data_IF_386641332938
#
_entry.id   IF_386641332938
#
_cell.length_a   1.000
_cell.length_b   1.000
_cell.length_c   1.000
_cell.angle_alpha   90.00
_cell.angle_beta   90.00
_cell.angle_gamma   90.00
#
_symmetry.space_group_name_H-M   'P 1'
#
loop_
_entity.id
_entity.type
_entity.pdbx_description
1 polymer ?
#
# COMPACT_ATOMS: atom_id res chain seq x y z
N UNK A 1 -68.57 16.17 30.02
CA UNK A 1 -67.80 15.24 29.61
C UNK A 1 -66.53 14.83 29.84
N UNK A 2 -66.76 13.29 30.12
CA UNK A 2 -65.76 12.39 30.80
C UNK A 2 -64.53 12.18 29.80
N UNK A 3 -63.28 12.38 30.05
CA UNK A 3 -62.38 12.22 29.44
C UNK A 3 -61.69 10.66 29.51
N UNK A 4 -61.64 10.05 28.94
CA UNK A 4 -61.45 8.57 29.15
C UNK A 4 -59.86 8.23 29.17
N UNK A 5 -59.38 8.10 30.07
CA UNK A 5 -57.85 7.57 30.53
C UNK A 5 -57.34 6.63 29.48
N UNK A 6 -56.79 7.03 28.57
CA UNK A 6 -56.31 5.78 27.62
C UNK A 6 -54.80 5.61 28.45
N UNK A 7 -54.71 4.06 28.99
CA UNK A 7 -53.92 3.60 29.65
C UNK A 7 -52.87 2.58 28.11
N UNK A 8 -51.86 3.78 28.06
CA UNK A 8 -50.27 3.01 27.01
C UNK A 8 -50.00 1.56 27.88
N UNK A 9 -50.57 0.84 27.15
CA UNK A 9 -49.97 -0.34 27.66
C UNK A 9 -48.54 -0.50 27.64
N UNK A 10 -47.49 -0.83 28.70
CA UNK A 10 -45.85 -0.87 28.69
C UNK A 10 -45.47 -1.68 27.40
N UNK A 11 -45.77 -1.69 26.14
CA UNK A 11 -45.35 -2.87 25.07
C UNK A 11 -44.22 -3.71 25.18
N UNK A 12 -43.79 -4.70 26.00
CA UNK A 12 -43.15 -5.78 26.15
C UNK A 12 -42.05 -5.95 24.84
N UNK A 13 -42.74 -5.62 23.83
CA UNK A 13 -42.12 -5.47 22.31
C UNK A 13 -40.89 -4.33 22.22
N UNK A 14 -40.89 -3.48 23.24
CA UNK A 14 -40.05 -2.23 23.07
C UNK A 14 -38.80 -3.18 23.73
N UNK A 15 -38.51 -3.67 24.55
CA UNK A 15 -37.44 -4.41 24.94
C UNK A 15 -36.65 -5.40 24.47
N UNK A 16 -37.51 -6.35 23.43
CA UNK A 16 -37.31 -7.25 22.71
C UNK A 16 -36.77 -6.93 21.54
N UNK A 17 -36.93 -5.36 21.00
CA UNK A 17 -36.62 -5.03 19.88
C UNK A 17 -35.40 -4.21 20.47
N UNK A 18 -35.30 -3.61 21.37
CA UNK A 18 -33.44 -2.98 21.08
C UNK A 18 -32.83 -3.99 21.76
N UNK A 19 -32.72 -5.32 22.19
CA UNK A 19 -32.47 -6.55 22.81
C UNK A 19 -31.58 -6.80 20.70
N UNK A 20 -33.02 -7.30 19.80
CA UNK A 20 -32.43 -7.41 18.59
C UNK A 20 -31.66 -6.43 18.02
N UNK A 21 -31.75 -5.62 17.93
CA UNK A 21 -30.58 -4.45 17.45
C UNK A 21 -29.56 -3.91 18.00
N UNK A 22 -29.15 -4.53 19.16
CA UNK A 22 -28.29 -4.90 20.02
C UNK A 22 -27.13 -5.89 19.22
N UNK A 23 -28.24 -7.05 18.69
CA UNK A 23 -27.26 -7.86 18.17
C UNK A 23 -26.89 -7.94 16.84
N UNK A 24 -27.18 -6.86 15.95
CA UNK A 24 -26.75 -6.46 15.23
C UNK A 24 -25.56 -5.41 14.69
N UNK A 25 -25.04 -4.64 15.72
CA UNK A 25 -23.81 -4.64 16.18
C UNK A 25 -22.59 -5.59 15.88
N UNK A 26 -22.98 -5.88 14.98
CA UNK A 26 -21.40 -7.17 15.20
C UNK A 26 -20.47 -6.36 13.85
N UNK A 27 -19.49 -5.94 14.97
CA UNK A 27 -18.34 -5.27 14.11
C UNK A 27 -17.74 -6.75 13.58
N UNK A 28 -18.26 -6.04 12.10
CA UNK A 28 -17.39 -7.08 11.05
C UNK A 28 -15.89 -6.53 11.28
N UNK A 29 -15.10 -7.04 12.14
CA UNK A 29 -13.29 -6.75 12.01
C UNK A 29 -12.97 -7.58 10.82
N UNK A 30 -13.11 -6.08 9.25
CA UNK A 30 -12.24 -6.88 8.08
C UNK A 30 -10.38 -6.64 9.04
N UNK A 31 -10.27 -8.01 8.83
CA UNK A 31 -9.00 -8.52 9.08
C UNK A 31 -8.02 -8.04 7.71
N UNK A 32 -7.17 -7.09 7.81
CA UNK A 32 -6.21 -6.45 7.35
C UNK A 32 -5.03 -7.38 6.77
N UNK A 33 -5.21 -8.47 6.10
CA UNK A 33 -4.45 -8.95 5.50
C UNK A 33 -3.34 -9.04 4.54
N UNK A 34 -3.23 -7.50 4.89
CA UNK A 34 -1.60 -6.82 4.05
C UNK A 34 -0.78 -6.71 5.26
N UNK A 35 0.34 -7.57 4.76
CA UNK A 35 1.73 -7.53 5.05
C UNK A 35 3.03 -6.27 4.60
N UNK A 36 3.12 -5.75 5.57
CA UNK A 36 4.14 -4.49 5.58
C UNK A 36 5.31 -5.10 5.65
N UNK A 37 6.21 -5.53 4.53
CA UNK A 37 7.68 -5.83 4.83
C UNK A 37 8.71 -4.82 5.50
N UNK A 38 9.87 -5.16 5.73
CA UNK A 38 10.88 -4.76 6.20
C UNK A 38 11.91 -4.58 5.28
N UNK A 39 11.76 -5.63 4.45
CA UNK A 39 12.94 -5.67 3.28
C UNK A 39 12.35 -6.46 1.71
N UNK A 40 12.49 -5.54 0.80
CA UNK A 40 12.60 -5.93 -0.54
C UNK A 40 13.44 -6.07 -1.81
N UNK A 41 13.14 -7.08 -2.45
CA UNK A 41 13.50 -7.15 -3.71
C UNK A 41 13.62 -6.76 -5.01
N UNK A 42 14.17 -5.76 -5.64
CA UNK A 42 14.16 -5.11 -6.91
C UNK A 42 15.07 -5.48 -7.86
N UNK A 43 14.63 -5.39 -8.83
CA UNK A 43 15.22 -5.52 -10.23
C UNK A 43 16.10 -4.46 -11.02
N UNK A 44 16.86 -4.03 -10.97
CA UNK A 44 17.55 -2.85 -11.76
C UNK A 44 18.01 -3.28 -13.20
N UNK A 45 17.62 -3.43 -14.25
CA UNK A 45 18.31 -3.22 -15.55
C UNK A 45 19.05 -1.21 -16.27
N UNK A 46 20.48 -2.24 -16.16
CA UNK A 46 20.91 -1.17 -16.94
C UNK A 46 20.49 -0.68 -18.58
N UNK A 47 19.82 -0.13 -19.46
CA UNK A 47 19.27 0.00 -20.81
C UNK A 47 20.39 -0.02 -21.53
N UNK A 48 21.54 0.67 -21.20
CA UNK A 48 22.95 0.59 -22.13
C UNK A 48 23.94 -0.58 -22.39
N UNK A 49 24.08 -1.21 -21.07
CA UNK A 49 24.32 -2.44 -21.12
C UNK A 49 23.59 -4.02 -21.40
N UNK A 50 22.41 -3.72 -20.93
CA UNK A 50 21.54 -5.15 -21.29
C UNK A 50 21.73 -5.73 -20.00
N UNK A 51 22.43 -5.32 -18.83
CA UNK A 51 22.40 -5.77 -17.71
C UNK A 51 21.57 -5.93 -16.43
N UNK A 52 21.09 -6.93 -15.84
CA UNK A 52 19.82 -6.53 -14.83
C UNK A 52 20.52 -6.83 -13.55
N UNK A 53 20.73 -6.57 -11.71
CA UNK A 53 20.58 -6.78 -11.16
C UNK A 53 20.08 -6.92 -10.25
N UNK A 54 19.81 -7.93 -9.06
CA UNK A 54 18.91 -7.64 -7.97
C UNK A 54 19.61 -6.66 -7.07
N UNK A 55 18.64 -6.42 -6.52
CA UNK A 55 19.25 -5.22 -4.90
C UNK A 55 18.40 -5.58 -4.15
N UNK A 56 18.68 -5.43 -2.85
CA UNK A 56 18.18 -5.97 -1.48
C UNK A 56 18.08 -4.82 -1.01
N UNK A 57 16.92 -4.22 -0.27
CA UNK A 57 17.09 -3.02 0.20
C UNK A 57 16.34 -3.15 1.52
N UNK A 58 16.60 -2.20 2.67
CA UNK A 58 16.01 -2.27 3.44
C UNK A 58 15.18 -1.18 3.40
N UNK A 59 13.54 -1.58 3.91
CA UNK A 59 12.35 -0.47 4.06
C UNK A 59 13.29 0.63 4.80
N UNK A 60 13.02 1.87 4.24
CA UNK A 60 12.75 3.36 5.53
C UNK A 60 14.61 4.00 4.90
N UNK A 61 15.59 3.10 4.22
CA UNK A 61 17.17 3.58 4.25
C UNK A 61 17.32 3.53 3.01
N UNK A 62 17.87 4.82 2.63
CA UNK A 62 18.99 5.19 1.40
C UNK A 62 19.91 4.40 1.01
N UNK A 63 19.91 3.68 -0.31
CA UNK A 63 19.97 3.28 -1.12
C UNK A 63 21.21 3.72 -2.54
N UNK A 64 22.39 3.23 -2.25
CA UNK A 64 23.30 4.02 -3.75
C UNK A 64 23.52 3.21 -4.78
N UNK A 65 23.08 3.25 -5.73
CA UNK A 65 23.35 2.25 -7.09
C UNK A 65 23.65 3.49 -8.49
N UNK A 66 24.81 3.33 -8.41
CA UNK A 66 25.79 4.28 -9.25
C UNK A 66 25.36 5.50 -9.05
N UNK A 67 24.36 5.93 -10.04
CA UNK A 67 23.73 7.74 -9.95
C UNK A 67 22.64 7.99 -9.49
N UNK A 68 22.05 6.45 -9.21
CA UNK A 68 20.92 6.47 -8.79
C UNK A 68 20.98 6.92 -7.29
N UNK A 69 20.50 7.57 -6.07
CA UNK A 69 19.75 7.18 -4.96
C UNK A 69 18.39 6.30 -4.77
N UNK A 70 18.49 5.58 -4.63
CA UNK A 70 16.65 4.50 -4.18
C UNK A 70 16.54 4.98 -2.74
N UNK A 71 15.33 5.01 -2.93
CA UNK A 71 14.62 4.84 -0.95
C UNK A 71 13.31 4.25 -1.05
N UNK A 72 13.15 3.23 -0.43
CA UNK A 72 11.82 2.61 -0.32
C UNK A 72 11.21 3.19 0.89
N UNK A 73 9.99 4.13 0.78
CA UNK A 73 9.71 4.00 2.22
C UNK A 73 8.10 3.28 2.98
N UNK A 74 7.79 2.82 2.16
CA UNK A 74 6.51 1.78 2.21
C UNK A 74 6.71 0.26 1.27
N UNK A 75 6.65 -0.91 1.77
CA UNK A 75 6.41 -2.39 0.90
C UNK A 75 5.12 -3.19 1.49
N UNK A 76 4.07 -3.05 1.01
CA UNK A 76 3.06 -4.27 1.07
C UNK A 76 3.47 -5.33 0.17
N UNK A 77 2.63 -5.84 0.98
CA UNK A 77 2.51 -7.38 -0.03
C UNK A 77 1.13 -7.91 0.62
N UNK A 78 0.29 -7.66 -0.09
CA UNK A 78 -1.35 -8.31 -0.22
C UNK A 78 -1.27 -9.76 -0.47
N UNK A 79 -1.98 -10.04 0.73
CA UNK A 79 -2.09 -12.21 1.06
C UNK A 79 -3.29 -12.25 -0.07
N UNK A 80 -4.33 -11.18 -0.73
CA UNK A 80 -5.07 -12.03 -1.24
C UNK A 80 -5.06 -12.52 -2.31
N UNK A 81 -5.45 -13.42 -2.03
CA UNK A 81 -5.84 -14.58 -3.04
C UNK A 81 -4.46 -15.42 -4.18
N UNK A 82 -5.10 -15.90 -5.57
CA UNK A 82 -3.76 -16.55 -6.23
C UNK A 82 -2.60 -15.45 -6.79
N UNK A 83 -3.10 -14.72 -6.78
CA UNK A 83 -1.81 -13.71 -7.27
C UNK A 83 -1.36 -12.45 -6.27
N UNK A 84 -0.60 -12.65 -5.36
CA UNK A 84 -0.87 -11.52 -4.54
C UNK A 84 0.41 -10.42 -4.75
N UNK A 85 -0.66 -9.17 -4.64
CA UNK A 85 -0.18 -7.75 -5.39
C UNK A 85 1.25 -7.17 -4.31
N UNK A 86 2.14 -6.47 -5.00
CA UNK A 86 3.48 -6.14 -4.17
C UNK A 86 3.48 -4.69 -4.53
N UNK A 87 2.82 -3.71 -3.25
CA UNK A 87 2.75 -2.00 -3.87
C UNK A 87 4.29 -1.34 -2.99
N UNK A 88 4.41 -0.12 -3.38
CA UNK A 88 5.58 -0.25 -2.83
C UNK A 88 5.78 1.70 -3.29
N UNK A 89 6.04 2.09 -2.39
CA UNK A 89 6.10 3.45 -2.28
C UNK A 89 7.23 3.95 -2.74
N UNK A 90 8.37 4.12 -3.69
CA UNK A 90 9.65 4.59 -4.07
C UNK A 90 9.79 5.50 -4.38
N UNK A 91 10.99 6.18 -3.90
CA UNK A 91 11.77 7.56 -4.50
C UNK A 91 12.85 7.47 -4.75
N UNK A 92 13.15 7.34 -6.08
CA UNK A 92 14.43 7.75 -6.68
C UNK A 92 15.02 9.16 -6.94
N UNK A 93 16.01 9.43 -7.00
CA UNK A 93 16.93 10.64 -7.44
C UNK A 93 17.96 10.18 -8.41
N UNK A 94 18.56 10.85 -9.38
CA UNK A 94 19.47 10.64 -9.94
C UNK A 94 20.88 11.80 -9.52
N UNK A 95 21.44 11.51 -9.39
CA UNK A 95 22.71 12.44 -9.06
C UNK A 95 23.38 12.84 -10.20
N UNK A 96 22.91 12.82 -11.31
CA UNK A 96 23.66 13.67 -12.35
C UNK A 96 22.71 14.15 -12.61
N UNK A 97 22.08 14.70 -12.44
CA UNK A 97 20.78 15.82 -13.24
C UNK A 97 20.82 17.03 -11.74
N UNK A 98 21.73 16.85 -11.01
CA UNK A 98 21.93 18.09 -10.04
C UNK A 98 22.33 18.92 -10.48
N UNK A 99 21.43 19.91 -10.93
CA UNK A 99 21.26 21.55 -10.64
C UNK A 99 20.97 22.29 -9.29
N UNK A 100 21.40 21.92 -8.78
CA UNK A 100 21.59 21.90 -7.51
C UNK A 100 20.00 21.74 -6.60
N UNK A 101 19.16 21.49 -7.79
CA UNK A 101 17.91 21.28 -7.15
C UNK A 101 17.56 19.59 -7.15
N UNK A 102 17.14 18.60 -5.56
CA UNK A 102 16.82 17.64 -5.51
C UNK A 102 15.44 16.87 -5.75
N UNK A 103 15.78 17.06 -7.58
CA UNK A 103 14.60 16.72 -8.26
C UNK A 103 14.79 14.76 -8.25
N UNK A 104 13.11 14.48 -7.95
CA UNK A 104 13.28 13.15 -7.76
C UNK A 104 12.74 12.72 -9.27
N UNK A 105 13.35 11.37 -10.02
CA UNK A 105 13.53 10.92 -11.08
C UNK A 105 11.80 10.19 -11.15
N UNK A 106 11.77 9.93 -9.73
CA UNK A 106 10.51 9.05 -9.64
C UNK A 106 10.10 8.88 -8.24
N UNK A 107 8.76 9.16 -8.03
CA UNK A 107 8.38 9.64 -6.50
C UNK A 107 7.00 9.25 -6.30
N UNK A 108 6.55 7.92 -6.11
CA UNK A 108 5.20 7.01 -5.99
C UNK A 108 4.94 5.77 -5.84
N UNK A 109 3.77 5.61 -5.93
CA UNK A 109 3.29 4.10 -5.48
C UNK A 109 3.94 3.25 -6.93
N UNK A 110 4.24 2.30 -7.10
CA UNK A 110 4.48 1.07 -8.04
C UNK A 110 3.97 -0.04 -7.46
N UNK A 111 3.95 -0.62 -8.55
CA UNK A 111 3.15 -2.43 -8.26
C UNK A 111 3.90 -2.94 -9.11
N UNK A 112 3.54 -4.53 -8.49
CA UNK A 112 4.52 -5.43 -8.99
C UNK A 112 4.14 -5.90 -10.35
N UNK A 113 2.59 -6.25 -10.16
CA UNK A 113 1.72 -6.67 -11.22
C UNK A 113 1.44 -6.00 -12.71
N UNK A 114 1.29 -4.57 -12.37
CA UNK A 114 1.39 -3.31 -12.93
C UNK A 114 2.07 -2.62 -12.74
N UNK A 115 3.70 -2.19 -13.39
CA UNK A 115 4.34 -1.10 -13.45
C UNK A 115 3.99 -0.12 -14.40
N UNK A 116 3.12 -0.34 -15.26
CA UNK A 116 2.95 0.98 -16.22
C UNK A 116 1.82 1.40 -16.08
N UNK A 117 1.24 1.33 -14.46
CA UNK A 117 0.19 2.15 -13.68
C UNK A 117 1.11 3.18 -13.32
N UNK A 118 2.10 3.64 -12.72
CA UNK A 118 3.06 4.35 -12.64
C UNK A 118 4.70 4.38 -12.99
N UNK A 119 4.59 4.62 -14.31
CA UNK A 119 6.48 4.40 -14.57
C UNK A 119 7.23 5.04 -14.13
N UNK A 120 8.22 4.03 -14.38
CA UNK A 120 9.61 4.79 -13.78
C UNK A 120 10.29 5.27 -15.17
N UNK A 121 10.74 6.24 -15.48
CA UNK A 121 10.77 6.92 -16.50
C UNK A 121 12.25 7.41 -16.32
N UNK A 122 13.42 6.20 -16.90
CA UNK A 122 14.82 7.16 -16.62
C UNK A 122 15.61 6.58 -17.87
N UNK A 123 16.07 7.34 -18.43
CA UNK A 123 16.98 7.14 -19.65
C UNK A 123 17.43 6.19 -19.89
N UNK A 124 18.48 5.48 -19.04
CA UNK A 124 19.39 4.46 -18.49
C UNK A 124 18.73 3.10 -18.00
N UNK A 125 18.09 3.67 -17.19
CA UNK A 125 17.57 2.38 -15.92
C UNK A 125 16.36 2.17 -15.78
N UNK A 126 15.79 0.83 -15.83
CA UNK A 126 14.60 0.38 -15.80
C UNK A 126 14.50 0.23 -13.96
N UNK A 127 13.04 -0.36 -13.22
CA UNK A 127 13.09 -0.98 -12.21
C UNK A 127 11.88 -2.08 -12.29
N UNK A 128 11.78 -3.09 -11.36
CA UNK A 128 10.82 -3.90 -11.23
C UNK A 128 10.93 -4.44 -9.77
N UNK A 129 9.35 -4.24 -9.06
CA UNK A 129 9.50 -4.91 -7.90
C UNK A 129 9.44 -6.28 -7.91
N UNK A 130 9.95 -7.11 -6.77
CA UNK A 130 10.21 -8.76 -7.32
C UNK A 130 9.16 -8.97 -5.58
N UNK A 131 9.89 -8.55 -4.61
CA UNK A 131 9.50 -9.85 -3.52
C UNK A 131 9.51 -8.10 -2.32
N UNK A 132 8.56 -8.83 -1.05
CA UNK A 132 8.16 -7.72 -0.16
C UNK A 132 8.51 -8.85 1.15
N UNK A 133 9.04 -8.66 1.87
CA UNK A 133 9.51 -9.79 3.11
C UNK A 133 9.81 -9.03 4.73
#
# INVERSE_FOLDING_TARGET
MKIKNINLGKSKISLISIFFYLLTISTVQADDLDYFGKKIDIRILDKLSSKSKLLKLDVGENFSYKNLEIKVLKCKNSKFDDNPEITTYLQVKDSKNSNNDEVFVFNGWTFSSSPSIQVFDHPVYDLWILSCY
#
